data_IF_026161619012
#
_entry.id   IF_026161619012
#
_cell.length_a   1.000
_cell.length_b   1.000
_cell.length_c   1.000
_cell.angle_alpha   90.00
_cell.angle_beta   90.00
_cell.angle_gamma   90.00
#
_symmetry.space_group_name_H-M   'P 1'
#
loop_
_entity.id
_entity.type
_entity.pdbx_description
1 polymer ?
#
# COMPACT_ATOMS: atom_id res chain seq x y z
N UNK A 1 -56.59 -10.40 -22.03
CA UNK A 1 -55.24 -9.91 -20.69
C UNK A 1 -54.08 -8.61 -21.17
N UNK A 2 -54.34 -7.50 -20.77
CA UNK A 2 -53.62 -6.39 -21.64
C UNK A 2 -51.70 -6.77 -20.59
N UNK A 3 -51.21 -6.20 -22.17
CA UNK A 3 -49.47 -6.50 -21.74
C UNK A 3 -49.24 -5.17 -21.16
N UNK A 4 -48.35 -5.51 -20.30
CA UNK A 4 -47.84 -4.36 -19.32
C UNK A 4 -46.04 -4.41 -20.07
N UNK A 5 -45.76 -3.28 -20.25
CA UNK A 5 -44.23 -2.86 -20.61
C UNK A 5 -43.33 -2.72 -19.32
N UNK A 6 -42.20 -3.23 -19.28
CA UNK A 6 -41.31 -3.25 -18.09
C UNK A 6 -40.97 -1.82 -18.33
N UNK A 7 -41.15 -0.89 -17.50
CA UNK A 7 -40.85 0.43 -16.62
C UNK A 7 -39.09 0.36 -17.08
N UNK A 8 -38.84 1.38 -17.55
CA UNK A 8 -37.16 1.93 -17.55
C UNK A 8 -36.39 1.92 -16.58
N UNK A 9 -35.83 1.13 -15.66
CA UNK A 9 -35.10 1.51 -14.85
C UNK A 9 -34.27 2.64 -14.90
N UNK A 10 -34.52 3.92 -14.53
CA UNK A 10 -33.24 4.87 -14.02
C UNK A 10 -32.05 4.25 -13.79
N UNK A 11 -30.34 4.50 -14.08
CA UNK A 11 -29.28 4.30 -13.55
C UNK A 11 -29.14 5.10 -12.06
N UNK A 12 -30.05 4.20 -11.09
CA UNK A 12 -29.24 5.07 -9.92
C UNK A 12 -27.88 5.43 -9.50
N UNK A 13 -27.80 6.62 -9.26
CA UNK A 13 -26.57 7.58 -8.94
C UNK A 13 -26.02 7.03 -7.77
N UNK A 14 -25.57 6.19 -7.47
CA UNK A 14 -25.07 5.81 -6.00
C UNK A 14 -23.46 6.18 -6.44
N UNK A 15 -22.55 7.02 -6.22
CA UNK A 15 -21.46 7.36 -6.04
C UNK A 15 -20.81 5.64 -5.79
N UNK A 16 -19.54 5.22 -6.06
CA UNK A 16 -18.80 4.15 -6.11
C UNK A 16 -18.49 4.12 -4.73
N UNK A 17 -19.34 2.76 -3.77
CA UNK A 17 -19.22 2.91 -2.36
C UNK A 17 -17.84 3.21 -1.94
N UNK A 18 -17.36 3.65 -1.00
CA UNK A 18 -15.80 3.85 -0.56
C UNK A 18 -15.30 3.17 -0.93
N UNK A 19 -13.91 3.31 -0.80
CA UNK A 19 -12.63 1.96 -0.32
C UNK A 19 -12.89 1.26 0.98
N UNK A 20 -13.31 0.30 1.17
CA UNK A 20 -13.21 -0.60 2.60
C UNK A 20 -11.53 0.00 2.92
N UNK A 21 -11.74 0.65 4.37
CA UNK A 21 -10.84 1.16 5.00
C UNK A 21 -10.57 -0.05 6.18
N UNK A 22 -9.25 0.24 7.04
CA UNK A 22 -9.30 -0.64 8.64
C UNK A 22 -8.38 0.31 9.39
N UNK A 23 -8.61 0.14 10.42
CA UNK A 23 -7.95 0.86 11.59
C UNK A 23 -6.55 0.11 11.81
N UNK A 24 -5.76 1.24 12.24
CA UNK A 24 -4.23 1.25 12.75
C UNK A 24 -4.00 -0.07 13.78
N UNK A 25 -3.41 -0.97 13.76
CA UNK A 25 -3.15 -2.37 14.59
C UNK A 25 -2.45 -1.61 15.79
N UNK A 26 -1.53 -1.07 15.51
CA UNK A 26 -0.55 -0.45 17.21
C UNK A 26 0.76 0.09 16.10
N UNK A 27 1.57 0.88 17.26
CA UNK A 27 2.62 1.74 16.57
C UNK A 27 3.98 1.19 17.84
N UNK A 28 3.94 -0.37 17.88
CA UNK A 28 5.40 -0.47 18.70
C UNK A 28 6.79 -0.40 17.83
N UNK A 29 6.45 -0.97 16.77
CA UNK A 29 7.39 -0.97 15.84
C UNK A 29 7.49 0.31 14.83
N UNK A 30 8.81 0.34 15.09
CA UNK A 30 9.37 2.39 14.35
C UNK A 30 10.38 2.22 13.62
N UNK A 31 10.22 3.23 12.45
CA UNK A 31 10.98 3.40 11.03
C UNK A 31 12.05 3.71 11.51
N UNK A 32 13.12 3.12 11.54
CA UNK A 32 14.61 2.37 11.95
C UNK A 32 15.21 2.46 11.46
N UNK A 33 14.87 2.04 9.98
CA UNK A 33 16.21 1.68 8.31
C UNK A 33 15.51 1.27 7.56
N UNK A 34 16.21 1.21 6.56
CA UNK A 34 15.95 0.60 4.82
C UNK A 34 14.98 -0.60 5.12
N UNK A 35 14.36 -0.95 4.33
CA UNK A 35 13.94 -2.05 4.33
C UNK A 35 12.66 -2.35 5.43
N UNK A 36 12.49 -1.41 6.46
CA UNK A 36 11.10 -1.22 6.76
C UNK A 36 9.93 -1.00 6.03
N UNK A 37 8.90 -2.34 6.22
CA UNK A 37 7.31 -2.36 5.55
C UNK A 37 6.47 -1.59 6.45
N UNK A 38 5.59 -0.70 5.96
CA UNK A 38 4.90 -0.43 7.11
C UNK A 38 3.31 0.55 5.89
N UNK A 39 2.16 0.67 6.55
CA UNK A 39 1.22 1.01 5.62
C UNK A 39 1.11 2.37 5.39
N UNK A 40 0.41 2.33 4.33
CA UNK A 40 -0.30 4.36 3.61
C UNK A 40 -1.17 4.28 4.53
N UNK A 41 -1.69 5.72 4.59
CA UNK A 41 -2.82 5.92 5.06
C UNK A 41 -3.23 7.94 4.67
N UNK A 42 -4.38 7.97 4.57
CA UNK A 42 -4.33 9.28 4.68
C UNK A 42 -5.05 10.05 5.85
N UNK A 43 -4.46 9.38 7.02
CA UNK A 43 -4.86 9.67 8.26
C UNK A 43 -5.18 8.40 9.32
N UNK A 44 -5.67 8.71 10.74
CA UNK A 44 -5.97 7.48 11.34
C UNK A 44 -6.56 6.79 11.10
N UNK A 45 -6.08 5.27 10.97
CA UNK A 45 -7.37 4.50 11.24
C UNK A 45 -8.16 4.57 9.12
N UNK A 46 -7.12 5.11 8.62
CA UNK A 46 -7.83 4.99 7.02
C UNK A 46 -6.57 4.28 6.17
N UNK A 47 -6.27 2.98 6.51
CA UNK A 47 -5.10 1.88 5.79
C UNK A 47 -5.99 1.08 4.59
N UNK A 48 -5.52 1.29 3.54
CA UNK A 48 -5.59 -0.04 2.60
C UNK A 48 -5.08 -0.68 2.19
N UNK A 49 -4.95 -0.43 0.85
CA UNK A 49 -3.64 -1.41 0.26
C UNK A 49 -2.61 -1.09 -0.12
N UNK A 50 -2.18 0.54 0.19
CA UNK A 50 -1.17 1.21 0.17
C UNK A 50 0.29 0.83 0.89
N UNK A 51 1.17 0.72 0.56
CA UNK A 51 2.65 0.32 1.39
C UNK A 51 3.53 1.27 0.88
N UNK A 52 4.52 1.48 2.41
CA UNK A 52 6.14 1.99 1.79
C UNK A 52 6.82 1.25 2.06
N UNK A 53 7.65 1.00 1.42
CA UNK A 53 9.12 0.52 2.00
C UNK A 53 10.48 1.23 1.62
N UNK A 54 10.99 1.76 2.94
CA UNK A 54 11.85 2.73 2.78
C UNK A 54 12.91 2.27 2.55
N UNK A 55 14.11 3.61 2.55
CA UNK A 55 15.55 3.17 2.15
C UNK A 55 15.99 3.87 2.82
N UNK A 56 15.15 4.45 3.79
CA UNK A 56 16.33 5.13 5.08
C UNK A 56 15.35 5.19 5.72
N UNK A 57 16.00 5.34 7.40
CA UNK A 57 14.94 5.69 8.85
C UNK A 57 14.29 7.20 8.43
N UNK A 58 13.06 6.65 9.22
CA UNK A 58 12.36 7.85 8.67
C UNK A 58 11.18 7.87 9.84
N UNK A 59 12.05 8.74 11.03
CA UNK A 59 11.07 8.85 12.58
C UNK A 59 10.23 9.76 12.31
N UNK A 60 9.82 10.82 11.06
CA UNK A 60 8.64 11.19 11.14
C UNK A 60 7.01 10.84 10.75
N UNK A 61 7.60 9.28 10.46
CA UNK A 61 5.94 8.20 10.38
C UNK A 61 5.40 7.47 11.04
N UNK A 62 6.57 7.98 12.38
CA UNK A 62 6.08 6.66 14.16
C UNK A 62 5.12 7.68 14.61
N UNK A 63 4.12 6.50 15.01
CA UNK A 63 2.71 6.84 15.45
C UNK A 63 1.87 7.38 14.63
N UNK A 64 1.67 7.21 13.14
CA UNK A 64 0.76 7.73 12.38
C UNK A 64 0.60 6.72 11.14
N UNK A 65 2.03 5.72 10.34
CA UNK A 65 2.07 4.70 9.56
C UNK A 65 2.20 3.62 10.56
N UNK A 66 1.84 2.16 10.54
CA UNK A 66 1.89 0.91 11.26
C UNK A 66 2.58 0.37 10.59
N UNK A 67 4.09 -0.02 10.93
CA UNK A 67 5.16 -0.75 10.95
C UNK A 67 4.91 -2.04 10.79
N UNK A 68 4.28 -3.22 9.75
CA UNK A 68 4.28 -4.32 10.13
C UNK A 68 5.21 -5.78 9.14
N UNK A 69 6.21 -5.24 8.98
CA UNK A 69 7.38 -6.19 7.95
C UNK A 69 8.81 -5.67 8.21
N UNK A 70 9.77 -6.39 7.72
CA UNK A 70 11.16 -5.77 6.86
C UNK A 70 11.16 -6.97 6.14
N UNK A 71 12.43 -6.75 5.21
CA UNK A 71 13.08 -7.12 4.13
C UNK A 71 14.32 -7.76 5.11
N UNK A 72 13.88 -9.64 5.19
CA UNK A 72 14.77 -10.60 5.34
C UNK A 72 16.55 -10.91 4.84
N UNK A 73 16.76 -10.57 3.11
CA UNK A 73 18.14 -11.15 2.72
C UNK A 73 18.51 -10.21 2.43
N UNK A 74 19.78 -10.50 1.96
CA UNK A 74 20.80 -9.57 1.06
C UNK A 74 20.23 -9.25 0.09
N UNK A 75 19.51 -10.14 -0.92
CA UNK A 75 19.17 -10.27 -2.11
C UNK A 75 18.44 -9.21 -2.35
N UNK A 76 16.97 -9.09 -0.82
CA UNK A 76 16.65 -8.15 -1.06
C UNK A 76 16.53 -7.35 -0.96
N UNK A 77 17.71 -6.59 -0.14
CA UNK A 77 18.18 -5.32 -0.23
C UNK A 77 19.33 -4.76 -1.68
N UNK A 78 19.65 -5.30 -1.97
CA UNK A 78 20.24 -5.48 -3.21
C UNK A 78 18.84 -4.46 -4.14
N UNK A 79 17.94 -5.57 -4.34
CA UNK A 79 16.78 -4.99 -5.24
C UNK A 79 16.31 -3.58 -4.81
N UNK A 80 15.86 -3.35 -3.07
CA UNK A 80 15.91 -2.08 -3.00
C UNK A 80 16.98 -1.08 -3.62
N UNK A 81 18.27 -1.13 -3.25
CA UNK A 81 18.82 -0.43 -4.04
C UNK A 81 18.42 0.06 -5.00
N UNK A 82 18.44 -0.86 -6.19
CA UNK A 82 18.50 -0.72 -7.58
C UNK A 82 17.05 0.08 -7.71
N UNK A 83 16.00 0.19 -7.16
CA UNK A 83 14.71 0.98 -6.85
C UNK A 83 14.89 2.12 -6.44
N UNK A 84 15.90 2.09 -5.60
CA UNK A 84 16.17 3.72 -5.03
C UNK A 84 17.02 4.47 -5.98
N UNK A 85 17.84 4.21 -7.11
CA UNK A 85 18.90 4.35 -7.66
C UNK A 85 18.11 4.98 -9.18
N UNK A 86 16.64 4.94 -9.15
CA UNK A 86 15.89 5.34 -10.30
C UNK A 86 14.89 6.17 -9.48
N UNK A 87 14.83 7.02 -7.83
CA UNK A 87 14.04 7.64 -7.81
C UNK A 87 14.22 9.02 -8.11
N UNK A 88 12.94 9.75 -7.80
CA UNK A 88 13.60 11.43 -8.42
C UNK A 88 13.24 11.98 -6.79
N UNK A 89 13.12 13.32 -6.61
CA UNK A 89 12.64 13.91 -6.26
C UNK A 89 11.13 13.86 -5.78
N UNK A 90 10.67 13.58 -6.49
CA UNK A 90 9.25 14.32 -7.03
C UNK A 90 8.42 12.86 -6.81
N UNK A 91 9.00 11.76 -6.85
CA UNK A 91 8.56 10.61 -6.04
C UNK A 91 8.16 9.05 -7.57
N UNK A 92 8.49 10.21 -8.45
CA UNK A 92 7.98 9.46 -10.18
C UNK A 92 9.32 9.36 -10.41
N UNK A 93 9.11 7.40 -10.11
CA UNK A 93 10.78 7.09 -10.67
C UNK A 93 11.04 7.26 -12.40
N UNK A 94 12.54 7.29 -12.75
CA UNK A 94 12.82 7.50 -13.69
C UNK A 94 12.68 6.36 -14.74
N UNK A 95 12.24 5.40 -14.51
CA UNK A 95 12.01 3.86 -15.42
C UNK A 95 10.55 3.60 -14.58
N UNK A 96 10.20 2.50 -15.04
CA UNK A 96 9.09 1.89 -14.68
C UNK A 96 9.11 0.32 -13.68
N UNK A 97 8.91 0.71 -12.06
CA UNK A 97 9.42 -0.13 -11.26
C UNK A 97 7.76 -1.02 -10.86
N UNK A 98 7.97 -2.16 -10.95
CA UNK A 98 6.13 -3.03 -11.04
C UNK A 98 6.64 -4.65 -10.48
N UNK A 99 5.48 -4.59 -9.62
CA UNK A 99 5.46 -6.03 -9.05
C UNK A 99 5.14 -6.77 -9.98
N UNK A 100 6.00 -7.65 -10.79
CA UNK A 100 5.62 -8.74 -11.56
C UNK A 100 5.29 -9.71 -11.50
N UNK A 101 5.57 -10.28 -9.68
CA UNK A 101 5.03 -11.32 -9.39
C UNK A 101 5.19 -11.27 -8.14
N UNK A 102 4.18 -11.85 -7.35
CA UNK A 102 3.60 -11.94 -5.38
C UNK A 102 3.33 -13.06 -5.07
N UNK A 103 3.50 -13.52 -4.18
CA UNK A 103 2.92 -14.72 -3.33
C UNK A 103 3.42 -15.19 -1.64
N UNK A 104 3.31 -15.65 -1.01
CA UNK A 104 3.67 -16.29 -0.17
C UNK A 104 4.69 -17.51 -0.12
N UNK A 105 5.61 -17.36 0.67
CA UNK A 105 6.73 -18.68 0.91
C UNK A 105 6.27 -19.02 1.92
N UNK A 106 6.09 -20.61 2.15
CA UNK A 106 6.31 -21.54 3.40
C UNK A 106 7.57 -22.02 3.44
N UNK A 107 7.88 -22.27 4.43
CA UNK A 107 9.16 -22.85 5.21
C UNK A 107 8.86 -24.29 4.72
N UNK A 108 9.58 -25.34 4.04
CA UNK A 108 9.57 -26.68 4.20
C UNK A 108 9.53 -27.45 5.15
#
# INVERSE_FOLDING_TARGET
STEEEPTDAEPSSTPPSSPSTFIDENFILRHTGAGVLSMANAGPDSNTCQFYLHFAPQPSFDNKHVVFGFLMDAESFAVLDEINAVATARGDPTQPVKIVRAGQVFPN
#
